data_IF_311522364164
#
_entry.id   IF_311522364164
#
_cell.length_a   1.000
_cell.length_b   1.000
_cell.length_c   1.000
_cell.angle_alpha   90.00
_cell.angle_beta   90.00
_cell.angle_gamma   90.00
#
_symmetry.space_group_name_H-M   'P 1'
#
loop_
_entity.id
_entity.type
_entity.pdbx_description
1 polymer ?
#
# COMPACT_ATOMS: atom_id res chain seq x y z
N UNK A 1 -13.01 -15.03 25.47
CA UNK A 1 -11.84 -15.79 24.46
C UNK A 1 -11.87 -14.94 22.51
N UNK A 2 -12.80 -14.66 22.26
CA UNK A 2 -12.67 -14.22 21.40
C UNK A 2 -12.12 -12.52 21.10
N UNK A 3 -11.86 -11.81 21.67
CA UNK A 3 -11.05 -10.60 21.56
C UNK A 3 -9.72 -10.65 21.72
N UNK A 4 -9.32 -11.70 22.32
CA UNK A 4 -7.90 -11.47 22.38
C UNK A 4 -6.99 -12.34 21.22
N UNK A 5 -7.83 -13.34 20.61
CA UNK A 5 -7.05 -14.14 19.44
C UNK A 5 -7.15 -12.83 17.69
N UNK A 6 -7.88 -11.72 18.29
CA UNK A 6 -8.23 -11.01 16.81
C UNK A 6 -6.99 -9.58 17.60
N UNK A 7 -6.93 -9.78 18.70
CA UNK A 7 -5.67 -8.75 19.10
C UNK A 7 -4.24 -9.34 18.72
N UNK A 8 -4.05 -10.45 19.29
CA UNK A 8 -2.73 -11.42 19.05
C UNK A 8 -2.50 -11.27 17.38
N UNK A 9 -3.44 -11.82 16.31
CA UNK A 9 -3.47 -12.26 15.32
C UNK A 9 -2.51 -10.30 14.14
N UNK A 10 -3.49 -8.99 15.03
CA UNK A 10 -3.37 -8.03 14.63
C UNK A 10 -1.70 -7.42 14.96
N UNK A 11 -1.25 -7.91 15.85
CA UNK A 11 0.12 -7.71 16.26
C UNK A 11 0.75 -8.38 15.61
N UNK A 12 0.64 -9.98 15.35
CA UNK A 12 1.86 -10.54 14.95
C UNK A 12 1.76 -10.08 12.83
N UNK A 13 0.70 -9.18 12.59
CA UNK A 13 0.73 -8.80 10.75
C UNK A 13 1.75 -7.19 11.09
N UNK A 14 1.35 -6.86 12.16
CA UNK A 14 2.88 -5.36 12.47
C UNK A 14 3.76 -5.80 12.61
N UNK A 15 3.86 -7.17 13.07
CA UNK A 15 5.51 -7.49 13.11
C UNK A 15 5.96 -7.92 11.85
N UNK A 16 5.21 -8.89 10.76
CA UNK A 16 5.47 -8.85 9.43
C UNK A 16 5.61 -7.59 8.81
N UNK A 17 4.92 -6.45 8.78
CA UNK A 17 4.79 -5.31 8.09
C UNK A 17 6.22 -4.42 8.28
N UNK A 18 6.59 -4.24 9.73
CA UNK A 18 8.02 -4.45 10.34
C UNK A 18 8.83 -4.85 9.55
N UNK A 19 9.17 -5.84 9.53
CA UNK A 19 10.27 -7.33 9.26
C UNK A 19 10.06 -6.90 8.03
N UNK A 20 9.41 -6.78 7.12
CA UNK A 20 9.18 -6.56 5.38
C UNK A 20 9.90 -5.38 5.23
N UNK A 21 9.39 -4.40 5.90
CA UNK A 21 10.50 -3.00 5.40
C UNK A 21 11.63 -3.17 5.79
N UNK A 22 12.19 -4.07 6.99
CA UNK A 22 13.58 -3.91 7.48
C UNK A 22 14.34 -4.79 6.23
N UNK A 23 13.81 -5.63 5.78
CA UNK A 23 14.46 -6.67 4.88
C UNK A 23 14.51 -5.85 3.45
N UNK A 24 13.06 -5.24 3.23
CA UNK A 24 13.59 -4.60 1.76
C UNK A 24 14.60 -3.22 1.87
N UNK A 25 15.17 -2.53 3.33
CA UNK A 25 16.26 -1.80 3.44
C UNK A 25 17.40 -2.53 3.14
N UNK A 26 17.45 -4.06 3.16
CA UNK A 26 19.09 -4.61 3.53
C UNK A 26 19.15 -4.62 4.48
N UNK A 27 18.76 -4.73 5.72
CA UNK A 27 18.45 -4.97 7.19
C UNK A 27 18.01 -5.99 7.68
N UNK A 28 18.37 -7.37 7.00
CA UNK A 28 17.84 -8.92 7.34
C UNK A 28 17.80 -9.14 8.77
N UNK A 29 19.19 -8.52 9.25
CA UNK A 29 19.25 -9.18 11.04
C UNK A 29 18.86 -8.65 11.72
N UNK A 30 17.92 -7.57 11.40
CA UNK A 30 17.18 -6.64 12.96
C UNK A 30 15.94 -7.27 12.19
N UNK A 31 15.39 -7.40 10.92
CA UNK A 31 14.26 -8.25 10.76
C UNK A 31 14.12 -9.63 11.61
N UNK A 32 15.23 -9.99 11.75
CA UNK A 32 15.42 -11.82 12.49
C UNK A 32 15.18 -11.48 13.87
N UNK A 33 15.73 -10.59 13.95
CA UNK A 33 15.65 -10.09 15.59
C UNK A 33 14.43 -9.78 16.41
N UNK A 34 13.52 -8.90 15.22
CA UNK A 34 12.39 -8.50 15.68
C UNK A 34 11.84 -9.64 15.17
N UNK A 35 11.74 -10.64 14.49
CA UNK A 35 10.58 -11.31 14.32
C UNK A 35 11.29 -12.77 15.45
N UNK A 36 12.20 -12.66 15.86
CA UNK A 36 12.49 -13.62 17.02
C UNK A 36 12.21 -13.60 17.81
N UNK A 37 11.80 -12.06 18.98
CA UNK A 37 11.33 -11.58 19.85
C UNK A 37 9.84 -11.67 19.29
N UNK A 38 9.09 -11.53 18.78
CA UNK A 38 7.88 -11.65 18.11
C UNK A 38 7.19 -12.98 18.36
N UNK A 39 8.09 -13.98 17.79
CA UNK A 39 7.33 -15.68 17.96
C UNK A 39 7.63 -15.93 19.14
N UNK A 40 8.59 -15.45 20.50
CA UNK A 40 8.68 -15.84 21.69
C UNK A 40 7.48 -15.60 22.35
N UNK A 41 6.50 -14.52 21.97
CA UNK A 41 5.33 -14.13 22.28
C UNK A 41 3.97 -14.37 21.94
N UNK A 42 4.58 -14.66 20.20
CA UNK A 42 3.79 -15.07 19.59
C UNK A 42 3.25 -16.37 18.54
N UNK A 43 2.94 -17.49 18.68
CA UNK A 43 2.98 -18.58 18.19
C UNK A 43 2.47 -18.76 16.17
N UNK A 44 2.59 -17.86 15.97
CA UNK A 44 1.99 -17.86 14.55
C UNK A 44 2.67 -18.03 13.55
N UNK A 45 2.13 -18.95 12.43
CA UNK A 45 2.70 -19.59 11.29
C UNK A 45 3.53 -18.29 10.55
N UNK A 46 3.09 -17.40 10.15
CA UNK A 46 3.74 -16.02 9.48
C UNK A 46 4.58 -15.59 9.94
N UNK A 47 4.40 -15.25 10.98
CA UNK A 47 6.16 -15.00 11.76
C UNK A 47 6.98 -15.38 11.17
N UNK A 48 6.88 -17.07 11.63
CA UNK A 48 8.48 -17.70 11.15
C UNK A 48 8.32 -17.79 9.74
N UNK A 49 6.99 -17.85 8.82
CA UNK A 49 7.70 -18.14 7.43
C UNK A 49 7.84 -16.18 6.81
N UNK A 50 7.87 -15.23 7.52
CA UNK A 50 8.35 -13.82 7.33
C UNK A 50 10.11 -14.20 7.82
N UNK A 51 10.48 -14.50 8.88
CA UNK A 51 12.14 -14.97 9.34
C UNK A 51 12.75 -15.79 8.29
N UNK A 52 12.06 -16.77 7.97
CA UNK A 52 12.33 -17.46 6.82
C UNK A 52 12.76 -16.82 5.42
N UNK A 53 11.78 -15.48 5.14
CA UNK A 53 12.42 -15.25 4.15
C UNK A 53 13.63 -14.11 4.41
N UNK A 54 13.70 -13.75 5.46
CA UNK A 54 14.61 -12.57 5.92
C UNK A 54 16.09 -13.58 6.29
N UNK A 55 16.10 -15.11 6.70
CA UNK A 55 17.11 -15.67 6.49
C UNK A 55 17.44 -16.35 5.35
N UNK A 56 16.33 -16.49 4.20
CA UNK A 56 16.91 -16.68 2.70
C UNK A 56 17.72 -15.49 2.12
N UNK A 57 17.49 -14.46 2.14
CA UNK A 57 17.74 -12.98 1.70
C UNK A 57 19.21 -13.08 2.53
N UNK A 58 19.86 -13.26 3.71
CA UNK A 58 20.85 -13.02 4.20
C UNK A 58 21.91 -14.53 3.96
N UNK A 59 20.96 -15.12 3.01
CA UNK A 59 21.91 -16.85 2.39
C UNK A 59 21.87 -18.11 3.51
N UNK A 60 21.13 -17.53 5.00
CA UNK A 60 21.25 -19.06 5.51
C UNK A 60 19.97 -19.95 5.19
N UNK A 61 19.86 -20.74 4.55
CA UNK A 61 19.37 -21.24 4.13
C UNK A 61 18.97 -22.71 4.78
N UNK A 62 19.32 -22.68 6.13
CA UNK A 62 19.28 -23.97 6.96
C UNK A 62 18.91 -23.23 8.00
N UNK A 63 18.44 -21.83 8.16
CA UNK A 63 17.23 -21.13 9.93
C UNK A 63 16.36 -21.22 8.48
N UNK A 64 16.69 -20.63 7.39
CA UNK A 64 15.23 -20.92 6.62
C UNK A 64 14.29 -21.79 6.20
N UNK A 65 14.72 -23.19 6.44
CA UNK A 65 13.90 -24.18 6.47
C UNK A 65 13.55 -24.92 7.56
N UNK A 66 14.36 -24.64 8.69
CA UNK A 66 13.86 -24.83 10.08
C UNK A 66 12.37 -23.74 10.43
N UNK A 67 12.31 -22.83 10.05
CA UNK A 67 11.16 -21.99 10.19
C UNK A 67 10.22 -22.12 9.05
N UNK A 68 10.22 -22.31 7.58
CA UNK A 68 9.09 -23.09 7.15
C UNK A 68 8.17 -23.89 7.60
N UNK A 69 9.39 -24.97 7.87
CA UNK A 69 8.93 -26.17 8.25
C UNK A 69 7.85 -25.86 9.98
N UNK A 70 8.59 -25.26 10.71
CA UNK A 70 7.45 -24.38 11.42
C UNK A 70 6.25 -23.86 11.23
N UNK A 71 6.30 -22.89 10.11
CA UNK A 71 5.33 -22.38 9.93
C UNK A 71 4.32 -23.35 9.29
N UNK A 72 4.74 -24.69 8.52
CA UNK A 72 4.05 -25.74 8.00
C UNK A 72 3.02 -26.82 9.30
N UNK A 73 3.68 -26.53 10.07
CA UNK A 73 3.62 -27.30 11.35
C UNK A 73 2.51 -26.81 12.05
N UNK A 74 3.06 -25.66 12.13
CA UNK A 74 1.56 -24.70 12.67
C UNK A 74 0.50 -24.45 11.82
N UNK A 75 0.58 -24.23 10.46
CA UNK A 75 -0.62 -23.98 9.86
C UNK A 75 -0.31 -25.27 8.12
N UNK A 76 -0.41 -26.29 7.99
CA UNK A 76 -0.24 -27.33 6.99
C UNK A 76 -0.33 -26.68 5.73
N UNK A 77 0.97 -27.05 4.92
CA UNK A 77 1.23 -26.59 3.38
C UNK A 77 1.35 -25.34 3.30
N UNK A 78 1.51 -23.88 4.56
CA UNK A 78 1.49 -22.49 4.19
C UNK A 78 2.91 -22.52 3.62
N UNK A 79 3.67 -22.96 3.87
CA UNK A 79 5.04 -22.52 3.42
C UNK A 79 6.00 -23.49 2.39
N UNK A 80 5.00 -24.47 1.92
CA UNK A 80 5.60 -24.66 0.89
C UNK A 80 6.28 -24.34 -0.17
N UNK A 81 5.70 -23.41 -0.41
CA UNK A 81 6.47 -22.92 -1.94
C UNK A 81 7.44 -22.28 -1.26
N UNK A 82 7.57 -21.53 0.08
CA UNK A 82 9.40 -21.07 0.66
C UNK A 82 10.48 -22.12 0.63
N UNK A 83 9.29 -23.42 1.30
CA UNK A 83 10.65 -24.75 0.81
C UNK A 83 11.10 -24.98 -0.54
N UNK A 84 10.20 -25.43 -1.44
CA UNK A 84 10.36 -25.07 -2.99
C UNK A 84 11.59 -24.13 -3.33
N UNK A 85 11.29 -23.01 -3.09
CA UNK A 85 12.29 -21.84 -3.09
C UNK A 85 13.82 -22.05 -2.73
N UNK A 86 13.61 -22.28 -2.00
CA UNK A 86 15.07 -22.42 -0.70
C UNK A 86 15.58 -23.68 -1.84
N UNK A 87 15.05 -24.80 -2.05
CA UNK A 87 15.31 -26.25 -2.21
C UNK A 87 16.06 -25.84 -3.77
N UNK A 88 15.48 -24.99 -4.29
CA UNK A 88 15.56 -24.35 -6.10
C UNK A 88 17.07 -23.95 -5.65
N UNK A 89 17.13 -22.68 -5.03
CA UNK A 89 18.24 -22.01 -5.17
C UNK A 89 19.42 -22.56 -4.22
N UNK A 90 19.32 -23.94 -3.70
CA UNK A 90 20.45 -24.73 -3.41
C UNK A 90 20.80 -25.25 -4.58
N UNK A 91 20.23 -25.67 -5.46
CA UNK A 91 20.23 -26.74 -6.74
C UNK A 91 20.07 -27.98 -6.56
N UNK A 92 19.25 -28.23 -5.26
CA UNK A 92 18.55 -30.01 -5.30
C UNK A 92 16.72 -29.77 -5.87
N UNK A 93 17.69 -30.12 -7.15
CA UNK A 93 15.67 -29.69 -8.15
C UNK A 93 14.91 -30.95 -7.29
N UNK A 94 15.00 -32.10 -6.87
CA UNK A 94 14.39 -33.36 -6.19
C UNK A 94 13.41 -32.74 -5.10
N UNK A 95 14.46 -32.10 -4.38
CA UNK A 95 13.53 -31.51 -3.09
C UNK A 95 12.73 -30.50 -3.42
N UNK A 96 12.98 -29.51 -4.38
CA UNK A 96 12.40 -28.60 -4.65
C UNK A 96 10.91 -28.68 -5.34
N UNK A 97 11.35 -29.65 -6.50
CA UNK A 97 9.84 -29.94 -7.11
C UNK A 97 8.59 -31.14 -6.41
N UNK A 98 9.41 -31.36 -5.35
CA UNK A 98 8.55 -32.30 -4.54
C UNK A 98 7.41 -31.27 -3.28
N UNK A 99 8.04 -30.09 -3.02
CA UNK A 99 7.76 -29.08 -2.38
C UNK A 99 6.68 -28.37 -2.93
N UNK A 100 6.82 -28.28 -4.56
CA UNK A 100 6.25 -27.25 -5.43
C UNK A 100 4.78 -27.63 -5.83
N UNK A 101 4.94 -29.34 -5.88
CA UNK A 101 4.10 -29.81 -5.92
C UNK A 101 3.45 -30.13 -4.27
N UNK A 102 3.87 -30.10 -3.60
CA UNK A 102 2.50 -29.76 -2.54
C UNK A 102 2.18 -28.45 -2.52
N UNK A 103 2.82 -27.71 -2.68
CA UNK A 103 2.07 -25.76 -2.51
C UNK A 103 1.06 -26.14 -3.87
N UNK A 104 1.42 -26.81 -5.20
CA UNK A 104 -0.14 -26.72 -6.43
C UNK A 104 -1.23 -27.64 -6.01
N UNK A 105 -1.17 -28.64 -5.12
CA UNK A 105 -2.15 -29.36 -4.42
C UNK A 105 -2.55 -28.83 -3.23
N UNK A 106 -2.00 -27.67 -2.96
CA UNK A 106 -2.79 -27.13 -1.51
C UNK A 106 -3.71 -25.88 -1.54
N UNK A 107 -4.18 -25.48 -0.93
CA UNK A 107 -5.33 -23.99 -0.75
C UNK A 107 -4.41 -23.16 -0.68
N UNK A 108 -2.73 -23.53 -0.98
CA UNK A 108 -2.24 -21.95 -0.83
C UNK A 108 -1.17 -21.92 -2.38
N UNK A 109 -1.73 -22.75 -3.24
CA UNK A 109 -1.28 -22.78 -4.31
C UNK A 109 -1.15 -21.15 -5.26
N UNK A 110 0.43 -21.46 -5.91
CA UNK A 110 0.87 -20.16 -6.53
C UNK A 110 0.14 -20.15 -8.10
N UNK A 111 0.24 -19.21 -8.52
CA UNK A 111 -0.22 -18.95 -10.34
C UNK A 111 1.23 -19.37 -11.00
N UNK A 112 0.46 -19.73 -12.23
CA UNK A 112 2.24 -20.61 -13.39
C UNK A 112 3.07 -18.82 -12.94
N UNK A 113 2.16 -18.02 -12.99
CA UNK A 113 2.73 -16.33 -13.53
C UNK A 113 3.83 -16.49 -12.25
N UNK A 114 3.70 -16.54 -11.05
CA UNK A 114 4.60 -16.23 -9.95
C UNK A 114 5.56 -17.00 -9.79
N UNK A 115 5.48 -18.58 -10.41
CA UNK A 115 6.44 -19.47 -9.85
C UNK A 115 6.92 -19.50 -11.50
N UNK A 116 6.89 -19.21 -12.46
CA UNK A 116 7.73 -19.03 -13.92
C UNK A 116 8.66 -17.81 -13.65
N UNK A 117 7.69 -16.74 -13.00
CA UNK A 117 8.90 -15.09 -12.92
C UNK A 117 9.54 -15.18 -11.61
N UNK A 118 9.92 -16.50 -10.87
CA UNK A 118 10.54 -16.13 -9.57
C UNK A 118 11.76 -17.15 -9.46
N UNK A 119 12.71 -15.72 -9.40
CA UNK A 119 14.15 -15.76 -9.75
C UNK A 119 14.85 -16.85 -8.93
N UNK A 120 14.18 -17.61 -7.97
CA UNK A 120 14.45 -18.18 -6.76
C UNK A 120 14.83 -20.31 -7.88
N UNK A 121 13.77 -20.15 -8.55
CA UNK A 121 14.26 -21.30 -9.57
C UNK A 121 15.21 -21.01 -10.78
N UNK A 122 15.73 -20.19 -11.04
CA UNK A 122 16.55 -19.98 -12.20
C UNK A 122 17.86 -20.85 -11.86
N UNK A 123 17.98 -21.37 -11.18
CA UNK A 123 18.91 -23.04 -11.06
C UNK A 123 18.68 -24.25 -11.42
N UNK A 124 17.49 -24.55 -11.24
CA UNK A 124 16.56 -25.86 -11.47
C UNK A 124 15.68 -25.65 -12.78
N UNK A 125 15.32 -24.26 -13.14
CA UNK A 125 14.64 -24.10 -14.29
C UNK A 125 14.99 -24.68 -15.66
N UNK A 126 16.32 -24.79 -16.39
CA UNK A 126 16.48 -25.45 -17.28
C UNK A 126 17.01 -27.11 -17.41
N UNK A 127 16.83 -28.12 -15.85
CA UNK A 127 16.56 -29.13 -15.59
C UNK A 127 15.97 -30.07 -16.58
N UNK A 128 15.74 -31.43 -16.98
CA UNK A 128 15.00 -32.52 -17.55
C UNK A 128 14.37 -32.53 -16.41
N UNK A 129 13.82 -32.72 -14.95
CA UNK A 129 13.25 -32.59 -13.94
C UNK A 129 12.13 -31.77 -13.90
N UNK A 130 12.28 -30.41 -14.00
CA UNK A 130 11.50 -29.32 -14.37
C UNK A 130 10.75 -29.54 -15.21
N UNK A 131 11.49 -29.45 -16.81
CA UNK A 131 10.44 -29.85 -17.89
C UNK A 131 9.51 -30.72 -17.79
N UNK A 132 10.27 -31.81 -17.42
CA UNK A 132 9.17 -33.24 -16.91
C UNK A 132 7.78 -32.50 -15.66
N UNK A 133 8.02 -32.47 -14.94
CA UNK A 133 7.36 -31.58 -13.71
C UNK A 133 5.99 -30.64 -14.46
N UNK A 134 6.39 -29.62 -15.71
CA UNK A 134 5.44 -28.62 -16.51
C UNK A 134 4.64 -29.74 -17.68
N UNK A 135 5.24 -31.25 -17.48
CA UNK A 135 3.94 -31.53 -18.52
C UNK A 135 2.92 -32.16 -17.86
N UNK A 136 2.95 -32.10 -16.58
CA UNK A 136 1.76 -32.28 -15.68
C UNK A 136 0.77 -30.71 -16.33
N UNK A 137 -0.55 -31.55 -16.02
CA UNK A 137 -1.88 -30.13 -16.14
C UNK A 137 -2.06 -29.61 -14.92
N UNK A 138 -1.48 -28.74 -14.31
CA UNK A 138 -1.56 -28.35 -12.85
C UNK A 138 -2.26 -27.10 -12.57
N UNK A 139 -2.90 -26.87 -13.93
CA UNK A 139 -4.26 -25.32 -13.97
C UNK A 139 -4.75 -26.52 -14.92
N UNK A 140 -6.17 -26.08 -14.15
CA UNK A 140 -7.73 -26.49 -15.09
C UNK A 140 -7.46 -25.47 -16.20
N UNK A 141 -8.08 -25.59 -17.59
CA UNK A 141 -8.27 -24.88 -18.70
C UNK A 141 -8.93 -23.38 -18.13
N UNK A 142 -9.83 -23.51 -17.16
CA UNK A 142 -10.73 -22.78 -16.65
C UNK A 142 -10.05 -22.00 -15.91
N UNK A 143 -9.14 -22.19 -15.03
CA UNK A 143 -8.22 -21.68 -14.14
C UNK A 143 -7.02 -20.84 -15.13
N UNK A 144 -6.51 -21.37 -15.81
CA UNK A 144 -5.57 -20.74 -17.25
C UNK A 144 -6.57 -19.68 -17.79
N UNK A 145 -7.56 -19.81 -18.44
CA UNK A 145 -8.53 -19.04 -18.79
C UNK A 145 -8.80 -17.60 -17.85
N UNK A 146 -9.31 -17.08 -16.72
CA UNK A 146 -9.67 -16.39 -15.60
C UNK A 146 -7.83 -15.92 -15.26
N UNK A 147 -6.66 -16.51 -15.20
CA UNK A 147 -6.05 -15.74 -15.12
C UNK A 147 -5.02 -15.06 -16.45
N UNK A 148 -5.71 -15.53 -17.88
CA UNK A 148 -5.70 -14.69 -19.23
C UNK A 148 -6.54 -13.73 -19.11
N UNK A 149 -7.65 -13.42 -18.16
CA UNK A 149 -8.31 -12.91 -18.24
C UNK A 149 -8.22 -11.63 -17.34
N UNK A 150 -7.31 -11.69 -16.20
CA UNK A 150 -6.91 -11.18 -15.10
C UNK A 150 -5.34 -10.03 -15.80
N UNK A 151 -4.63 -11.02 -16.72
CA UNK A 151 -3.90 -10.11 -17.34
C UNK A 151 -4.35 -9.33 -18.83
N UNK A 152 -5.20 -9.71 -19.24
CA UNK A 152 -5.54 -8.72 -20.65
C UNK A 152 -6.43 -7.64 -19.61
N UNK A 153 -7.39 -7.58 -18.67
CA UNK A 153 -7.58 -6.74 -18.32
C UNK A 153 -6.50 -5.53 -17.70
N UNK A 154 -5.55 -5.96 -16.94
CA UNK A 154 -4.30 -5.51 -16.11
C UNK A 154 -3.67 -4.62 -17.65
N UNK A 155 -3.13 -4.99 -18.58
CA UNK A 155 -2.62 -4.44 -19.63
C UNK A 155 -3.96 -3.73 -20.97
N UNK A 156 -4.58 -3.69 -20.14
CA UNK A 156 -5.94 -2.52 -21.01
C UNK A 156 -6.91 -3.54 -22.21
N UNK A 157 -6.16 -4.28 -22.56
CA UNK A 157 -6.66 -5.28 -23.81
C UNK A 157 -8.11 -6.21 -23.50
N UNK A 158 -9.30 -4.96 -23.36
CA UNK A 158 -10.62 -5.58 -22.25
C UNK A 158 -11.65 -5.99 -23.49
N UNK A 159 -10.96 -5.80 -24.68
CA UNK A 159 -12.03 -6.97 -26.13
C UNK A 159 -11.69 -8.57 -25.91
N UNK A 160 -10.28 -8.52 -26.22
CA UNK A 160 -10.26 -10.17 -25.71
C UNK A 160 -10.18 -11.09 -24.47
N UNK A 161 -10.06 -9.67 -23.56
CA UNK A 161 -10.65 -10.62 -22.13
C UNK A 161 -12.29 -10.81 -21.75
N UNK A 162 -13.03 -10.09 -22.90
CA UNK A 162 -14.89 -10.03 -23.37
C UNK A 162 -14.90 -11.44 -24.26
N UNK A 163 -14.29 -11.80 -24.83
CA UNK A 163 -14.22 -13.21 -25.98
C UNK A 163 -13.31 -14.61 -25.01
N UNK A 164 -12.94 -14.38 -24.39
CA UNK A 164 -12.66 -15.51 -23.09
C UNK A 164 -13.57 -15.46 -22.22
N UNK A 165 -14.48 -14.78 -21.97
CA UNK A 165 -15.45 -14.86 -20.79
C UNK A 165 -16.72 -15.08 -21.65
N UNK A 166 -16.51 -14.63 -22.69
CA UNK A 166 -17.64 -15.47 -23.67
C UNK A 166 -17.50 -16.68 -23.71
N UNK A 167 -16.06 -17.13 -23.95
CA UNK A 167 -16.29 -18.49 -24.33
C UNK A 167 -16.33 -19.62 -22.62
N UNK A 168 -15.84 -18.77 -21.96
CA UNK A 168 -15.90 -19.15 -20.25
C UNK A 168 -17.84 -20.20 -19.82
N UNK A 169 -18.14 -18.58 -20.68
CA UNK A 169 -20.10 -18.98 -20.21
C UNK A 169 -20.64 -19.49 -21.32
N UNK A 170 -19.70 -20.10 -22.14
CA UNK A 170 -20.77 -21.38 -23.04
C UNK A 170 -19.98 -22.84 -22.69
N UNK A 171 -18.84 -22.60 -21.83
CA UNK A 171 -18.22 -24.13 -21.61
C UNK A 171 -18.63 -24.44 -20.32
N UNK A 172 -19.14 -23.25 -19.67
CA UNK A 172 -19.11 -24.08 -18.11
C UNK A 172 -20.27 -22.93 -17.17
N UNK A 173 -21.31 -23.67 -16.51
CA UNK A 173 -22.36 -22.68 -15.94
C UNK A 173 -21.24 -21.75 -14.93
N UNK A 174 -22.34 -20.65 -15.05
CA UNK A 174 -21.83 -19.45 -14.00
C UNK A 174 -21.90 -19.62 -12.77
N UNK A 175 -20.42 -19.14 -12.23
CA UNK A 175 -20.10 -19.47 -11.01
C UNK A 175 -19.07 -18.28 -10.08
N UNK A 176 -19.16 -18.17 -9.01
CA UNK A 176 -17.75 -17.49 -8.26
C UNK A 176 -16.94 -16.80 -9.22
N UNK A 177 -15.88 -17.41 -9.72
CA UNK A 177 -14.80 -17.03 -10.78
C UNK A 177 -15.00 -16.55 -11.79
N UNK A 178 -16.30 -17.19 -12.23
CA UNK A 178 -16.39 -16.27 -13.76
C UNK A 178 -17.45 -15.16 -13.35
N UNK A 179 -18.39 -15.27 -12.44
CA UNK A 179 -18.54 -13.38 -11.68
C UNK A 179 -17.41 -12.98 -10.82
N UNK A 180 -16.27 -12.97 -10.47
CA UNK A 180 -15.01 -12.39 -10.71
C UNK A 180 -14.72 -11.90 -11.59
N UNK A 181 -13.93 -13.06 -12.65
CA UNK A 181 -13.78 -12.47 -13.50
C UNK A 181 -15.07 -11.56 -14.97
N UNK A 182 -15.68 -11.73 -14.58
CA UNK A 182 -16.90 -10.47 -14.97
C UNK A 182 -16.79 -9.38 -14.27
N UNK A 183 -16.39 -9.52 -13.23
CA UNK A 183 -16.14 -8.48 -12.12
C UNK A 183 -14.97 -7.55 -12.29
N UNK A 184 -14.07 -8.17 -12.94
CA UNK A 184 -12.38 -7.30 -13.45
C UNK A 184 -13.01 -6.28 -14.61
N UNK A 185 -13.24 -7.19 -15.59
CA UNK A 185 -13.65 -6.37 -16.95
C UNK A 185 -14.52 -5.29 -16.61
N UNK A 186 -15.84 -5.19 -15.97
CA UNK A 186 -16.97 -4.49 -16.11
C UNK A 186 -15.97 -3.27 -14.83
N UNK A 187 -15.37 -3.59 -13.74
CA UNK A 187 -14.20 -2.61 -13.07
C UNK A 187 -13.49 -1.93 -13.87
N UNK A 188 -12.95 -2.26 -14.69
CA UNK A 188 -12.02 -1.38 -15.74
C UNK A 188 -12.81 -0.60 -16.90
N UNK A 189 -14.05 -1.04 -17.35
CA UNK A 189 -15.13 -0.71 -18.36
C UNK A 189 -15.67 0.45 -17.57
N UNK A 190 -15.84 0.44 -15.96
CA UNK A 190 -16.43 1.56 -15.07
C UNK A 190 -17.74 1.86 -14.67
N UNK A 191 -18.65 0.19 -14.85
CA UNK A 191 -19.34 0.00 -14.11
C UNK A 191 -19.68 -0.32 -12.83
N UNK A 192 -19.21 0.65 -11.40
CA UNK A 192 -18.95 0.39 -10.18
C UNK A 192 -19.73 -0.57 -9.87
N UNK A 193 -21.16 0.35 -10.00
CA UNK A 193 -22.41 0.05 -9.05
C UNK A 193 -22.59 -1.60 -9.45
N UNK A 194 -22.68 -2.35 -10.33
CA UNK A 194 -22.88 -3.79 -10.83
C UNK A 194 -21.66 -4.52 -10.31
N UNK A 195 -20.59 -4.24 -10.07
CA UNK A 195 -19.34 -4.72 -9.64
C UNK A 195 -19.59 -4.64 -8.13
N UNK A 196 -19.83 -3.67 -7.43
CA UNK A 196 -20.34 -3.48 -5.99
C UNK A 196 -21.49 -4.57 -5.44
N UNK A 197 -22.22 -4.38 -6.33
CA UNK A 197 -23.48 -5.44 -5.96
C UNK A 197 -22.94 -7.03 -6.41
N UNK A 198 -22.79 -7.26 -7.05
CA UNK A 198 -21.85 -8.82 -7.61
C UNK A 198 -20.92 -9.42 -6.64
N UNK A 199 -19.87 -8.40 -6.58
CA UNK A 199 -18.70 -8.97 -5.54
C UNK A 199 -19.02 -8.85 -4.03
N UNK A 200 -20.12 -7.99 -3.61
CA UNK A 200 -21.28 -8.13 -2.18
C UNK A 200 -21.58 -9.25 -1.96
N UNK A 201 -21.72 -9.80 -2.99
CA UNK A 201 -22.64 -10.85 -2.96
C UNK A 201 -21.79 -12.71 -2.78
N UNK A 202 -20.39 -12.25 -3.45
CA UNK A 202 -19.34 -12.78 -3.57
C UNK A 202 -18.28 -12.92 -2.16
N UNK A 203 -18.70 -11.79 -1.47
CA UNK A 203 -17.97 -11.28 -0.08
C UNK A 203 -18.89 -12.00 0.48
N UNK A 204 -20.04 -11.80 0.80
CA UNK A 204 -21.44 -12.42 1.30
C UNK A 204 -21.13 -14.36 1.74
N UNK A 205 -20.67 -14.64 0.41
CA UNK A 205 -20.68 -16.50 0.81
C UNK A 205 -18.81 -16.62 1.11
N UNK A 206 -18.53 -15.97 0.57
CA UNK A 206 -16.48 -16.01 1.26
C UNK A 206 -16.19 -14.49 1.37
N UNK A 207 -16.59 -14.33 2.88
CA UNK A 207 -15.84 -13.17 3.59
C UNK A 207 -14.52 -12.92 4.04
N UNK A 208 -14.08 -13.87 3.65
CA UNK A 208 -12.17 -14.42 3.89
C UNK A 208 -11.19 -14.35 2.18
N UNK A 209 -12.05 -14.14 1.28
CA UNK A 209 -11.11 -14.22 -0.30
C UNK A 209 -11.16 -12.78 -0.34
N UNK A 210 -9.60 -12.58 -0.09
CA UNK A 210 -9.29 -11.41 -0.06
C UNK A 210 -8.99 -10.95 -1.47
N UNK A 211 -9.23 -11.91 -2.75
CA UNK A 211 -9.34 -11.30 -4.18
C UNK A 211 -10.66 -10.52 -4.38
N UNK A 212 -11.71 -10.81 -3.60
CA UNK A 212 -13.03 -10.17 -3.90
C UNK A 212 -12.95 -8.97 -2.60
N UNK A 213 -12.53 -8.61 -2.06
CA UNK A 213 -12.33 -7.62 -1.01
C UNK A 213 -11.45 -6.55 -2.06
N UNK A 214 -10.41 -6.99 -2.38
CA UNK A 214 -9.89 -6.45 -3.11
C UNK A 214 -10.28 -5.74 -3.99
N UNK A 215 -11.03 -6.01 -5.28
CA UNK A 215 -12.27 -5.10 -5.95
C UNK A 215 -13.04 -4.91 -5.31
N UNK A 216 -13.75 -5.23 -4.68
CA UNK A 216 -14.58 -4.37 -4.13
C UNK A 216 -14.42 -3.40 -3.23
N UNK A 217 -13.79 -2.99 -2.51
CA UNK A 217 -12.63 -1.54 -2.71
C UNK A 217 -12.20 -0.73 -3.31
N UNK A 218 -11.94 -1.50 -4.76
CA UNK A 218 -11.37 -0.61 -5.59
C UNK A 218 -12.64 0.01 -5.87
N UNK A 219 -13.76 -0.91 -6.71
CA UNK A 219 -15.11 -0.43 -7.12
C UNK A 219 -15.72 0.65 -6.39
N UNK A 220 -15.55 0.41 -4.68
CA UNK A 220 -16.07 1.57 -3.80
C UNK A 220 -15.14 2.85 -3.93
N UNK A 221 -14.11 2.62 -3.90
CA UNK A 221 -12.87 3.93 -4.05
C UNK A 221 -13.76 4.72 -5.14
N UNK A 222 -13.68 4.01 -6.62
CA UNK A 222 -13.85 4.59 -7.66
C UNK A 222 -15.40 4.98 -8.04
N UNK A 223 -16.31 5.17 -7.60
CA UNK A 223 -17.89 5.37 -6.90
C UNK A 223 -17.46 6.40 -5.94
N UNK A 224 -17.20 6.87 -5.54
CA UNK A 224 -16.53 7.95 -4.12
C UNK A 224 -17.27 7.87 -3.02
N UNK A 225 -17.31 6.02 -2.92
CA UNK A 225 -17.68 5.06 -1.48
C UNK A 225 -17.16 5.17 -0.47
N UNK A 226 -16.13 6.55 0.51
CA UNK A 226 -15.38 6.30 1.15
C UNK A 226 -15.51 5.25 2.34
N UNK A 227 -17.08 5.43 2.65
CA UNK A 227 -17.50 4.70 4.26
C UNK A 227 -17.28 3.49 3.51
N UNK A 228 -17.49 3.22 2.39
CA UNK A 228 -17.74 1.48 2.26
C UNK A 228 -16.48 0.76 1.86
N UNK A 229 -15.43 1.80 1.26
CA UNK A 229 -14.22 1.83 0.83
C UNK A 229 -13.56 0.92 2.63
N UNK A 230 -13.62 2.34 3.43
CA UNK A 230 -13.24 1.87 5.03
C UNK A 230 -13.49 0.28 5.45
N UNK A 231 -15.06 0.19 5.24
CA UNK A 231 -15.32 -1.15 5.93
C UNK A 231 -14.69 -2.25 5.58
N UNK A 232 -14.58 -2.00 3.99
CA UNK A 232 -13.62 -3.29 2.82
C UNK A 232 -12.41 -3.02 3.36
N UNK A 233 -11.55 -2.28 3.47
CA UNK A 233 -10.09 -2.00 4.27
C UNK A 233 -9.98 -2.72 5.57
N UNK A 234 -11.11 -2.45 6.27
CA UNK A 234 -10.99 -2.67 7.92
C UNK A 234 -10.80 -4.66 7.77
N UNK A 235 -11.63 -5.27 6.95
CA UNK A 235 -11.78 -6.50 6.62
C UNK A 235 -10.77 -6.83 5.81
N UNK A 236 -10.01 -6.80 4.79
CA UNK A 236 -8.78 -6.99 4.71
C UNK A 236 -7.38 -6.63 5.65
N UNK A 237 -7.75 -6.29 6.21
CA UNK A 237 -7.09 -5.93 7.64
C UNK A 237 -6.55 -6.83 8.95
N UNK A 238 -8.05 -6.69 9.33
CA UNK A 238 -9.05 -7.91 10.08
C UNK A 238 -7.81 -9.21 9.72
N UNK A 239 -8.21 -9.72 8.34
CA UNK A 239 -7.79 -10.77 7.94
C UNK A 239 -6.03 -11.17 7.84
N UNK A 240 -5.75 -10.12 8.25
CA UNK A 240 -4.14 -10.49 8.65
C UNK A 240 -3.44 -9.45 6.98
N UNK A 241 -3.79 -9.25 5.99
CA UNK A 241 -3.35 -9.23 4.64
C UNK A 241 -2.11 -8.42 5.14
N UNK A 242 -0.69 -8.55 4.44
CA UNK A 242 0.46 -8.06 5.34
C UNK A 242 0.60 -6.62 3.93
N UNK A 243 -0.24 -5.80 3.73
CA UNK A 243 -0.21 -4.98 2.97
C UNK A 243 -0.38 -3.10 3.43
N UNK A 244 1.20 -3.09 4.02
CA UNK A 244 1.07 -1.65 4.84
C UNK A 244 0.00 -0.25 4.13
N UNK A 245 0.03 -0.68 2.47
CA UNK A 245 -0.49 0.74 2.08
C UNK A 245 -2.08 0.73 2.50
N UNK A 246 -2.71 -0.54 2.82
CA UNK A 246 -3.90 -0.64 3.08
C UNK A 246 -4.46 0.05 4.39
N UNK A 247 -3.25 0.69 5.13
CA UNK A 247 -3.44 1.82 6.66
C UNK A 247 -3.84 2.93 5.89
N UNK A 248 -3.04 3.45 5.03
CA UNK A 248 -3.04 5.11 3.98
C UNK A 248 -4.10 4.82 3.65
N UNK A 249 -4.70 3.87 2.55
CA UNK A 249 -5.45 3.81 1.93
C UNK A 249 -7.10 3.66 2.67
N UNK A 250 -6.94 3.33 3.97
CA UNK A 250 -8.11 3.67 4.62
C UNK A 250 -7.42 4.87 5.94
N UNK A 251 -6.60 5.41 5.88
CA UNK A 251 -6.91 6.86 6.54
C UNK A 251 -7.21 8.00 5.51
N UNK A 252 -7.18 7.86 4.33
CA UNK A 252 -7.66 8.63 3.31
C UNK A 252 -9.12 8.84 3.11
N UNK A 253 -9.68 7.18 3.47
CA UNK A 253 -10.89 7.10 3.73
C UNK A 253 -11.89 7.57 4.38
N UNK A 254 -11.20 7.84 5.87
CA UNK A 254 -11.30 8.62 7.13
C UNK A 254 -11.09 9.45 7.35
N UNK A 255 -10.41 10.48 6.36
CA UNK A 255 -10.30 11.94 5.85
C UNK A 255 -11.33 12.44 5.50
N UNK A 256 -11.74 11.96 4.66
CA UNK A 256 -13.02 11.94 3.56
C UNK A 256 -14.85 11.75 4.12
N UNK A 257 -14.32 11.23 5.40
CA UNK A 257 -15.96 11.23 6.40
C UNK A 257 -15.47 11.78 7.15
N UNK A 258 -14.19 12.52 7.81
CA UNK A 258 -14.54 13.74 8.71
C UNK A 258 -13.85 12.56 10.15
N UNK A 259 -13.52 11.58 10.55
CA UNK A 259 -13.07 10.64 11.44
C UNK A 259 -11.17 10.61 11.17
N UNK A 260 -10.96 12.16 11.91
CA UNK A 260 -9.57 12.34 11.59
C UNK A 260 -8.59 11.50 12.51
N UNK A 261 -9.38 11.86 13.80
CA UNK A 261 -8.60 10.34 14.99
C UNK A 261 -8.52 9.08 14.07
N UNK A 262 -9.20 8.32 13.62
CA UNK A 262 -9.15 7.02 13.23
C UNK A 262 -8.37 7.44 11.70
N UNK A 263 -7.99 8.11 11.12
CA UNK A 263 -7.14 8.37 10.06
C UNK A 263 -6.13 8.67 10.91
N UNK A 264 -5.41 9.51 11.87
CA UNK A 264 -3.85 9.36 12.93
C UNK A 264 -4.03 7.96 13.23
N UNK A 265 -4.77 7.15 13.66
CA UNK A 265 -4.18 6.06 14.21
C UNK A 265 -3.69 5.02 13.25
N UNK A 266 -4.19 5.51 11.73
CA UNK A 266 -3.63 4.27 10.85
C UNK A 266 -2.15 5.13 10.15
N UNK A 267 -2.24 6.12 9.88
CA UNK A 267 -0.90 6.93 9.47
C UNK A 267 0.11 6.90 10.77
N UNK A 268 -0.48 7.09 12.32
CA UNK A 268 1.02 6.50 12.85
C UNK A 268 1.42 5.32 12.67
N UNK A 269 0.20 4.09 13.19
CA UNK A 269 0.74 2.66 12.50
C UNK A 269 1.34 2.67 11.11
N UNK A 270 1.55 3.05 10.28
CA UNK A 270 2.05 3.22 8.99
C UNK A 270 3.56 3.92 8.78
N UNK A 271 3.81 5.37 9.72
CA UNK A 271 4.44 5.66 10.47
C UNK A 271 5.89 4.69 10.97
N UNK A 272 5.09 3.92 11.93
CA UNK A 272 5.65 2.91 12.72
C UNK A 272 6.41 1.88 12.40
N UNK A 273 6.15 1.69 10.81
CA UNK A 273 6.98 0.89 9.87
C UNK A 273 7.78 1.63 8.93
N UNK A 274 7.59 2.77 8.85
CA UNK A 274 8.25 3.79 7.92
C UNK A 274 8.64 5.00 7.97
N UNK A 275 8.81 5.40 9.31
CA UNK A 275 9.32 6.68 10.14
C UNK A 275 9.74 7.39 9.33
N UNK A 276 10.67 7.67 8.11
CA UNK A 276 10.84 8.44 7.02
C UNK A 276 9.89 8.88 5.59
N UNK A 277 8.99 7.94 5.50
CA UNK A 277 8.08 8.38 4.87
C UNK A 277 7.60 9.93 4.92
N UNK A 278 8.19 10.68 3.73
CA UNK A 278 7.63 12.02 3.48
C UNK A 278 5.86 12.26 3.35
N UNK A 279 5.26 11.61 2.67
CA UNK A 279 3.85 11.63 2.35
C UNK A 279 3.21 11.26 3.34
N UNK A 280 3.60 10.00 4.22
CA UNK A 280 3.01 10.10 5.02
C UNK A 280 3.25 11.08 6.93
N UNK A 281 4.50 11.49 6.91
CA UNK A 281 4.42 12.58 8.00
C UNK A 281 3.94 13.82 7.19
N UNK A 282 3.79 14.25 5.85
CA UNK A 282 2.85 15.57 5.67
C UNK A 282 1.57 15.23 6.00
N UNK A 283 0.86 14.41 5.90
CA UNK A 283 -0.67 13.74 5.96
C UNK A 283 -0.65 13.58 7.18
N UNK A 284 -0.14 13.77 8.41
CA UNK A 284 -0.01 13.45 9.58
C UNK A 284 -0.30 14.48 10.56
N UNK A 285 0.78 15.59 10.01
CA UNK A 285 0.48 16.38 9.87
C UNK A 285 -0.61 17.84 9.69
N UNK A 286 -1.38 17.28 8.79
CA UNK A 286 -2.18 18.04 8.12
C UNK A 286 -3.44 17.89 8.79
N UNK A 287 -3.64 15.93 9.12
CA UNK A 287 -4.60 16.15 9.79
C UNK A 287 -5.06 16.34 11.25
N UNK A 288 -3.94 16.66 11.86
CA UNK A 288 -3.71 17.35 13.35
C UNK A 288 -3.67 18.35 12.99
N UNK A 289 -3.81 19.25 11.89
CA UNK A 289 -4.45 20.86 11.57
C UNK A 289 -5.26 20.74 11.51
N UNK A 290 -6.18 20.03 11.20
CA UNK A 290 -7.57 19.79 10.46
C UNK A 290 -8.36 19.52 11.82
N UNK A 291 -7.43 18.64 12.44
CA UNK A 291 -8.67 18.21 13.98
C UNK A 291 -7.90 19.42 15.20
N UNK A 292 -7.47 20.63 15.28
CA UNK A 292 -7.20 21.71 15.50
C UNK A 292 -5.80 21.34 16.51
N UNK A 293 -5.33 20.30 16.67
CA UNK A 293 -3.93 20.14 16.89
C UNK A 293 -2.98 21.39 16.75
N UNK A 294 -3.12 22.02 16.29
CA UNK A 294 -1.49 22.93 15.40
C UNK A 294 -0.04 22.61 16.24
N UNK A 295 0.46 22.08 17.47
CA UNK A 295 1.34 21.78 17.73
C UNK A 295 2.15 20.77 17.68
N UNK A 296 1.15 19.73 17.60
CA UNK A 296 1.40 18.19 16.38
C UNK A 296 1.56 18.04 15.27
N UNK A 297 0.97 18.99 14.63
CA UNK A 297 0.79 19.65 13.27
C UNK A 297 2.34 20.12 12.56
N UNK A 298 2.94 20.70 13.46
CA UNK A 298 4.35 21.39 13.25
C UNK A 298 5.12 20.76 13.85
N UNK A 299 4.63 19.38 14.90
CA UNK A 299 5.92 18.85 15.47
C UNK A 299 5.89 17.57 14.25
N UNK A 300 5.45 17.23 13.35
CA UNK A 300 5.18 16.23 12.23
C UNK A 300 5.99 16.95 10.90
N UNK A 301 5.43 18.19 10.56
CA UNK A 301 6.00 18.96 9.86
C UNK A 301 7.44 19.38 10.11
N UNK A 302 8.07 19.49 11.46
CA UNK A 302 9.29 20.06 11.14
C UNK A 302 10.32 18.72 11.07
N UNK A 303 9.52 16.95 12.01
CA UNK A 303 10.17 16.39 11.37
C UNK A 303 10.27 15.50 10.41
N UNK A 304 9.59 16.19 9.42
CA UNK A 304 9.37 15.60 7.83
C UNK A 304 10.56 16.82 7.28
N UNK A 305 10.48 17.75 7.20
CA UNK A 305 11.56 18.89 7.18
C UNK A 305 13.23 18.39 7.04
N UNK A 306 12.84 18.20 8.49
CA UNK A 306 14.88 17.28 8.95
C UNK A 306 14.82 16.46 8.11
N UNK A 307 13.87 15.42 7.72
CA UNK A 307 14.50 14.28 6.93
C UNK A 307 14.25 15.18 5.59
N UNK A 308 14.18 15.83 4.95
CA UNK A 308 13.79 15.93 3.79
C UNK A 308 14.32 17.77 3.17
N UNK A 309 15.35 18.20 3.85
CA UNK A 309 15.47 19.43 3.78
C UNK A 309 15.43 20.42 2.68
N UNK A 310 15.76 19.38 1.61
CA UNK A 310 15.40 20.11 0.63
C UNK A 310 14.40 20.13 -0.71
N UNK A 311 13.45 19.57 0.16
CA UNK A 311 11.72 19.28 -0.57
C UNK A 311 11.29 20.99 -0.36
N UNK A 312 10.60 21.47 -1.17
CA UNK A 312 9.97 23.12 -1.06
C UNK A 312 8.99 22.69 -0.55
N UNK A 313 7.72 21.16 -0.58
CA UNK A 313 6.55 21.14 -0.18
C UNK A 313 6.53 20.92 1.56
N UNK A 314 7.83 20.37 1.52
CA UNK A 314 8.11 20.43 2.97
C UNK A 314 8.04 21.93 4.16
N UNK A 315 8.56 22.46 3.50
CA UNK A 315 8.30 24.31 3.83
C UNK A 315 7.44 24.48 3.44
N UNK A 316 6.05 24.50 2.69
CA UNK A 316 5.42 24.88 2.38
C UNK A 316 4.14 24.34 3.14
N UNK A 317 4.43 23.11 4.12
CA UNK A 317 3.46 22.33 4.86
C UNK A 317 3.53 23.35 5.81
N UNK A 318 4.44 23.48 6.55
CA UNK A 318 5.39 23.78 8.41
C UNK A 318 4.38 25.46 7.84
N UNK A 319 4.91 26.16 6.70
CA UNK A 319 4.29 27.53 6.34
C UNK A 319 2.89 27.61 6.63
N UNK A 320 2.44 26.66 5.75
CA UNK A 320 0.69 26.72 6.10
C UNK A 320 -0.54 26.99 7.43
N UNK A 321 0.87 26.10 8.05
CA UNK A 321 0.58 25.24 9.96
C UNK A 321 0.88 27.08 10.13
N UNK A 322 1.76 27.60 10.01
CA UNK A 322 1.92 29.02 10.71
C UNK A 322 1.22 29.80 10.02
N UNK A 323 0.91 29.75 8.94
CA UNK A 323 0.03 30.62 8.75
C UNK A 323 -1.78 30.67 9.03
N UNK A 324 -2.06 29.75 9.56
CA UNK A 324 -3.37 29.40 9.95
C UNK A 324 -3.12 30.14 11.36
N UNK A 325 -2.42 29.45 12.04
CA UNK A 325 -2.08 30.15 13.29
C UNK A 325 -1.34 31.44 13.47
N UNK A 326 -1.51 32.14 12.44
CA UNK A 326 -0.99 33.61 12.54
C UNK A 326 -0.07 33.83 13.14
N UNK A 327 0.93 33.23 12.80
CA UNK A 327 2.68 33.39 13.32
C UNK A 327 3.15 33.36 11.94
N UNK A 328 2.98 34.69 11.56
CA UNK A 328 3.32 35.45 10.13
C UNK A 328 4.49 35.42 10.05
N UNK A 329 5.29 35.98 10.68
CA UNK A 329 7.04 35.75 10.58
C UNK A 329 7.74 34.69 10.19
N UNK A 330 7.08 33.58 11.10
CA UNK A 330 7.34 32.12 10.91
C UNK A 330 6.83 31.18 9.29
N UNK A 331 5.39 31.83 8.92
CA UNK A 331 4.92 31.61 7.82
C UNK A 331 5.96 32.11 6.41
N UNK A 332 6.31 33.60 6.82
CA UNK A 332 7.62 33.72 5.58
C UNK A 332 8.82 33.63 5.59
N UNK A 333 9.64 33.08 6.89
CA UNK A 333 10.50 32.33 6.17
C UNK A 333 10.37 31.17 5.61
N UNK A 334 9.34 30.25 6.17
CA UNK A 334 9.56 28.95 5.13
C UNK A 334 9.30 29.49 3.94
N UNK A 335 8.00 30.27 4.00
CA UNK A 335 7.63 30.42 2.25
C UNK A 335 9.25 30.90 1.54
N UNK A 336 9.90 31.69 2.34
CA UNK A 336 10.74 32.12 1.87
C UNK A 336 12.00 31.10 1.41
N UNK A 337 12.20 29.74 2.04
CA UNK A 337 13.05 28.87 1.68
C UNK A 337 12.54 28.29 0.93
N UNK A 338 10.94 28.17 0.34
CA UNK A 338 10.33 27.40 -0.82
C UNK A 338 10.61 27.74 -1.71
N UNK A 339 10.53 29.21 -1.50
CA UNK A 339 10.73 29.88 -3.05
C UNK A 339 12.32 30.06 -3.23
N UNK A 340 12.88 29.95 -2.65
CA UNK A 340 14.67 29.58 -2.81
C UNK A 340 14.42 28.43 -3.49
N UNK A 341 14.31 27.23 -3.57
CA UNK A 341 14.13 25.71 -3.83
C UNK A 341 13.18 25.85 -5.46
N UNK A 342 11.97 26.70 -5.34
CA UNK A 342 11.18 26.55 -6.43
C UNK A 342 10.44 27.94 -6.74
N UNK A 343 11.40 28.89 -7.27
CA UNK A 343 11.06 30.40 -7.46
C UNK A 343 9.62 30.81 -8.38
N UNK A 344 9.07 29.54 -8.94
CA UNK A 344 7.98 29.86 -10.04
C UNK A 344 6.67 29.50 -9.44
N UNK A 345 6.69 29.40 -7.94
CA UNK A 345 5.59 28.64 -7.37
C UNK A 345 4.75 29.74 -7.03
N UNK A 346 3.87 30.25 -7.75
CA UNK A 346 2.80 31.18 -8.20
C UNK A 346 1.60 31.40 -6.87
N UNK A 347 1.55 30.34 -6.10
CA UNK A 347 0.51 30.21 -5.00
C UNK A 347 1.67 30.29 -3.64
N UNK A 348 2.53 29.83 -3.91
CA UNK A 348 3.49 30.01 -2.84
C UNK A 348 4.03 31.92 -2.63
N UNK A 349 3.99 32.75 -3.62
CA UNK A 349 4.37 34.19 -3.35
C UNK A 349 3.17 34.70 -3.09
N UNK A 350 1.84 34.36 -3.69
CA UNK A 350 0.59 34.73 -2.94
C UNK A 350 0.56 34.80 -1.56
N UNK A 351 0.63 33.46 -0.82
CA UNK A 351 0.59 33.35 0.34
C UNK A 351 1.68 34.14 1.07
N UNK A 352 2.84 33.62 0.76
CA UNK A 352 3.54 35.06 1.13
C UNK A 352 3.51 36.22 1.77
N UNK A 353 2.93 37.13 0.19
CA UNK A 353 2.56 38.45 0.17
C UNK A 353 1.13 38.24 1.45
N UNK A 354 0.18 37.79 1.57
CA UNK A 354 -0.55 37.72 2.67
C UNK A 354 -0.13 37.59 3.81
N UNK A 355 0.90 36.94 4.56
CA UNK A 355 1.49 36.95 5.46
C UNK A 355 2.38 38.22 5.81
N UNK A 356 2.74 38.55 4.68
CA UNK A 356 3.65 39.99 4.73
C UNK A 356 2.94 41.18 5.40
N UNK A 357 1.93 41.11 4.36
CA UNK A 357 0.41 42.22 4.58
C UNK A 357 -0.08 42.23 5.94
N UNK A 358 -0.19 41.36 6.50
CA UNK A 358 -0.57 41.02 7.58
C UNK A 358 0.68 41.09 9.25
N UNK A 359 1.40 41.24 8.62
CA UNK A 359 2.80 41.03 9.86
C UNK A 359 3.04 42.94 9.29
N UNK A 360 2.04 43.94 8.45
CA UNK A 360 2.77 44.77 8.46
C UNK A 360 3.37 45.46 7.54
N UNK A 361 4.39 44.61 6.28
CA UNK A 361 4.64 44.78 5.94
C UNK A 361 4.53 44.90 4.30
N UNK A 362 3.73 45.81 4.04
CA UNK A 362 2.94 46.24 2.99
C UNK A 362 3.57 46.14 1.53
N UNK A 363 4.74 46.81 1.82
CA UNK A 363 5.86 47.15 0.39
C UNK A 363 5.75 45.69 -0.09
N UNK A 364 6.77 45.04 0.96
CA UNK A 364 7.07 43.28 0.59
C UNK A 364 6.28 42.73 -0.33
N UNK A 365 4.70 42.34 0.59
CA UNK A 365 3.84 42.44 0.21
C UNK A 365 3.00 42.31 -1.18
N UNK A 366 3.17 43.74 -1.40
CA UNK A 366 3.15 44.09 -2.72
C UNK A 366 3.73 43.46 -4.24
N UNK A 367 5.32 43.48 -3.78
CA UNK A 367 6.03 43.25 -4.60
C UNK A 367 5.67 41.57 -4.71
N UNK A 368 5.29 40.59 -3.95
CA UNK A 368 5.11 39.11 -3.92
C UNK A 368 3.87 39.19 -4.82
N UNK A 369 2.95 40.17 -4.41
CA UNK A 369 1.61 40.11 -5.23
C UNK A 369 1.91 39.97 -6.77
N UNK A 370 2.83 41.11 -7.10
CA UNK A 370 3.17 41.21 -8.37
C UNK A 370 3.81 40.32 -9.33
N UNK A 371 4.82 39.64 -8.22
CA UNK A 371 5.46 38.10 -8.69
C UNK A 371 4.47 37.12 -8.89
N UNK A 372 3.41 37.14 -8.43
CA UNK A 372 2.67 35.70 -8.14
C UNK A 372 1.55 36.08 -9.38
N UNK A 373 1.34 37.05 -9.35
CA UNK A 373 0.46 37.56 -10.60
C UNK A 373 1.48 37.41 -11.99
N UNK A 374 2.43 37.14 -12.37
CA UNK A 374 3.07 37.39 -13.02
C UNK A 374 3.31 36.03 -13.72
N UNK A 375 3.87 35.14 -12.74
CA UNK A 375 3.27 33.90 -12.67
C UNK A 375 2.06 33.20 -12.99
N UNK A 376 0.92 33.90 -13.09
CA UNK A 376 -0.28 33.50 -13.60
C UNK A 376 -1.28 33.37 -12.61
N UNK A 377 -0.97 33.78 -11.29
CA UNK A 377 -2.29 33.60 -10.49
C UNK A 377 -2.87 34.80 -10.48
N UNK A 378 -4.14 34.70 -10.93
CA UNK A 378 -5.29 35.49 -10.92
C UNK A 378 -5.92 36.33 -9.88
N UNK A 379 -5.35 35.24 -8.78
CA UNK A 379 -6.22 35.89 -7.62
C UNK A 379 -5.32 37.00 -7.18
N UNK A 380 -3.73 37.01 -7.18
CA UNK A 380 -3.39 38.13 -6.84
C UNK A 380 -3.31 39.25 -7.62
N UNK A 381 -4.43 39.52 -8.09
CA UNK A 381 -5.09 40.71 -8.96
C UNK A 381 -5.93 41.59 -7.97
N UNK A 382 -6.46 40.85 -7.10
CA UNK A 382 -6.98 41.72 -5.79
C UNK A 382 -6.62 42.28 -4.74
N UNK A 383 -5.48 41.55 -4.22
CA UNK A 383 -4.60 41.89 -3.46
C UNK A 383 -3.82 43.40 -4.11
N UNK A 384 -3.19 43.35 -5.25
CA UNK A 384 -2.67 44.43 -5.95
C UNK A 384 -3.65 45.82 -5.73
N UNK A 385 -4.76 45.29 -6.42
CA UNK A 385 -5.60 46.44 -6.38
C UNK A 385 -6.12 47.43 -5.13
N UNK A 386 -6.38 46.61 -3.97
CA UNK A 386 -6.60 46.97 -2.84
C UNK A 386 -5.55 47.44 -2.14
N UNK A 387 -4.62 46.76 -2.46
CA UNK A 387 -3.11 47.47 -1.24
C UNK A 387 -1.73 47.89 -1.55
N UNK A 388 -1.38 47.65 -3.23
CA UNK A 388 -0.55 48.16 -3.78
C UNK A 388 -0.59 49.47 -5.09
N UNK A 389 -2.00 50.03 -5.03
CA UNK A 389 -2.36 51.17 -5.67
C UNK A 389 -2.28 52.27 -4.76
N UNK A 390 -0.88 53.34 -4.67
CA UNK A 390 -1.42 54.67 -4.26
C UNK A 390 -1.01 55.50 -5.09
#
# INVERSE_FOLDING_TARGET
MFCAGIVYGQQAVDYVLKAKALTNDGRADLAITLLTRAISEINESRLYAERAEAYTIKGDYSGAISDYNEANRINPFSAEYGLSRIYALKGDVGTSLYHLEMNLNSAFKRSEKEIMLDPAFGPVENSPEWRQFWKKEWYSTREKSISEIEYYVSTGKIDESKDILSELKRSYQTDNDILYAESLINLKSGKYQEVIRVITELVNSNPENEKYLRILAKAQTASSNPAGTSNTYTKLLDLGTADSKLLILRADCYIKTGETGKALTDIERFLDIYPKDKEALSLAGKVEAVAGDNLKALEYFSANLKLHPNDPGCYIDRANSYFVSKSWNWAIKDYSMSLDLEPENSDVWLNKGIALLNSGKAEDACHDFRKSFSLGNKRASEYISRNCIK
#
